data_IF_211006686879
#
_entry.id   IF_211006686879
#
_cell.length_a   1.000
_cell.length_b   1.000
_cell.length_c   1.000
_cell.angle_alpha   90.00
_cell.angle_beta   90.00
_cell.angle_gamma   90.00
#
_symmetry.space_group_name_H-M   'P 1'
#
loop_
_entity.id
_entity.type
_entity.pdbx_description
1 polymer ?
#
# COMPACT_ATOMS: atom_id res chain seq x y z
N UNK A 1 -61.85 36.65 35.11
CA UNK A 1 -61.11 37.83 35.24
C UNK A 1 -59.81 37.45 34.29
N UNK A 2 -59.77 37.73 32.72
CA UNK A 2 -59.10 38.57 31.82
C UNK A 2 -57.92 37.76 31.50
N UNK A 3 -57.57 36.96 30.11
CA UNK A 3 -57.07 38.04 29.10
C UNK A 3 -55.54 38.01 29.01
N UNK A 4 -55.16 36.89 28.01
CA UNK A 4 -54.66 37.37 26.97
C UNK A 4 -54.72 36.15 25.88
N UNK A 5 -55.27 35.98 24.57
CA UNK A 5 -54.61 36.04 23.33
C UNK A 5 -53.19 35.64 23.01
N UNK A 6 -52.93 35.55 21.89
CA UNK A 6 -53.43 34.27 20.73
C UNK A 6 -52.39 33.79 20.05
N UNK A 7 -51.57 33.10 19.14
CA UNK A 7 -52.17 32.18 18.09
C UNK A 7 -51.58 30.89 16.97
N UNK A 8 -52.10 30.49 17.05
CA UNK A 8 -52.74 29.65 15.97
C UNK A 8 -51.24 29.34 15.04
N UNK A 9 -51.14 28.20 14.17
CA UNK A 9 -52.48 27.42 13.38
C UNK A 9 -51.59 25.84 13.00
N UNK A 10 -52.58 24.93 13.01
CA UNK A 10 -53.61 24.06 12.19
C UNK A 10 -52.82 22.96 11.63
N UNK A 11 -53.76 21.80 10.64
CA UNK A 11 -54.57 21.86 9.80
C UNK A 11 -56.06 21.00 10.01
N UNK A 12 -56.40 21.57 9.28
CA UNK A 12 -57.81 21.01 9.02
C UNK A 12 -58.04 20.49 7.40
N UNK A 13 -58.45 19.03 7.24
CA UNK A 13 -59.10 18.31 6.10
C UNK A 13 -60.55 18.55 5.56
N UNK A 14 -60.67 18.53 4.22
CA UNK A 14 -62.06 18.27 3.88
C UNK A 14 -62.69 19.51 3.40
N UNK A 15 -63.26 18.93 1.87
CA UNK A 15 -64.27 18.95 1.26
C UNK A 15 -65.34 20.20 1.47
N UNK A 16 -65.46 21.09 0.01
CA UNK A 16 -66.87 21.39 -0.19
C UNK A 16 -66.55 21.42 -1.59
N UNK A 17 -67.89 20.81 -2.04
CA UNK A 17 -68.24 20.34 -3.34
C UNK A 17 -69.75 21.15 -3.43
N UNK A 18 -70.29 21.66 -3.73
CA UNK A 18 -72.36 22.08 -4.21
C UNK A 18 -72.04 23.39 -4.26
N UNK A 19 -73.14 23.55 -5.73
CA UNK A 19 -73.74 24.37 -6.52
C UNK A 19 -73.04 25.53 -6.87
N UNK A 20 -73.63 26.30 -7.91
CA UNK A 20 -74.72 25.79 -9.25
C UNK A 20 -75.07 27.39 -9.75
N UNK A 21 -74.93 27.86 -10.48
CA UNK A 21 -75.75 29.15 -11.71
C UNK A 21 -74.47 29.87 -12.61
N UNK A 22 -74.96 30.25 -13.86
CA UNK A 22 -74.28 30.37 -14.89
C UNK A 22 -73.70 31.67 -15.19
N UNK A 23 -72.88 31.75 -16.15
CA UNK A 23 -72.77 32.73 -17.48
C UNK A 23 -71.65 33.74 -17.35
N UNK A 24 -70.60 33.64 -18.00
CA UNK A 24 -69.92 34.59 -19.01
C UNK A 24 -68.39 33.82 -19.60
N UNK A 25 -68.63 34.05 -20.82
CA UNK A 25 -68.00 33.41 -22.18
C UNK A 25 -66.52 33.78 -22.14
N UNK A 26 -65.18 32.88 -22.98
CA UNK A 26 -64.44 33.45 -23.73
C UNK A 26 -63.19 34.11 -22.59
N UNK A 27 -62.28 33.87 -23.16
CA UNK A 27 -60.80 33.12 -24.30
C UNK A 27 -59.80 32.32 -23.76
N UNK A 28 -60.04 31.27 -24.62
CA UNK A 28 -59.09 30.39 -24.83
C UNK A 28 -58.23 30.46 -25.69
N UNK A 29 -56.88 30.86 -24.53
CA UNK A 29 -55.20 31.06 -25.49
C UNK A 29 -54.98 29.44 -25.08
N UNK A 30 -54.52 28.30 -26.01
CA UNK A 30 -54.23 27.30 -26.14
C UNK A 30 -52.93 27.58 -26.34
N UNK A 31 -51.95 27.34 -26.12
CA UNK A 31 -50.32 26.86 -27.36
C UNK A 31 -49.13 27.90 -27.21
N UNK A 32 -48.15 27.92 -26.06
CA UNK A 32 -47.27 28.01 -26.33
C UNK A 32 -45.86 27.40 -25.29
N UNK A 33 -46.14 27.61 -23.81
CA UNK A 33 -46.08 26.83 -22.87
C UNK A 33 -45.24 25.22 -23.09
N UNK A 34 -46.07 24.29 -24.12
CA UNK A 34 -45.31 22.80 -23.72
C UNK A 34 -44.34 22.66 -24.78
N UNK A 35 -44.46 23.17 -25.86
CA UNK A 35 -43.28 23.09 -26.52
C UNK A 35 -41.90 23.71 -26.14
N UNK A 36 -42.18 24.74 -25.38
CA UNK A 36 -40.63 25.51 -24.60
C UNK A 36 -40.10 24.55 -23.42
N UNK A 37 -41.42 23.66 -22.38
CA UNK A 37 -40.76 22.82 -21.52
C UNK A 37 -39.97 21.18 -22.26
N UNK A 38 -40.91 20.99 -23.69
CA UNK A 38 -40.60 20.01 -24.02
C UNK A 38 -38.72 20.22 -24.47
N UNK A 39 -38.16 21.12 -25.26
CA UNK A 39 -37.07 21.28 -25.43
C UNK A 39 -36.13 22.00 -24.45
N UNK A 40 -36.87 22.05 -23.40
CA UNK A 40 -35.88 22.18 -22.48
C UNK A 40 -35.35 20.78 -21.48
N UNK A 41 -36.87 20.04 -21.54
CA UNK A 41 -36.26 18.37 -21.45
C UNK A 41 -35.17 17.93 -21.91
N UNK A 42 -35.65 18.33 -23.56
CA UNK A 42 -35.08 17.75 -24.41
C UNK A 42 -33.11 18.31 -24.47
N UNK A 43 -33.01 19.75 -23.77
CA UNK A 43 -31.62 20.14 -23.63
C UNK A 43 -30.96 19.41 -22.06
N UNK A 44 -32.11 18.86 -21.20
CA UNK A 44 -31.48 18.79 -19.95
C UNK A 44 -31.42 17.28 -20.56
N UNK A 45 -31.77 16.45 -20.97
CA UNK A 45 -31.44 14.91 -21.65
C UNK A 45 -29.95 14.74 -22.35
N UNK A 46 -30.08 16.19 -23.17
CA UNK A 46 -28.56 15.60 -23.77
C UNK A 46 -27.20 15.77 -23.59
N UNK A 47 -27.32 17.28 -22.20
CA UNK A 47 -26.50 17.62 -21.39
C UNK A 47 -26.45 16.08 -20.31
N UNK A 48 -27.52 15.63 -19.79
CA UNK A 48 -27.19 14.47 -19.13
C UNK A 48 -26.33 13.36 -19.51
N UNK A 49 -26.84 12.60 -20.81
CA UNK A 49 -26.10 11.96 -22.03
C UNK A 49 -24.87 12.59 -21.94
N UNK A 50 -24.49 13.76 -22.50
CA UNK A 50 -22.99 13.94 -22.87
C UNK A 50 -22.33 13.92 -21.42
N UNK A 51 -23.07 14.40 -20.15
CA UNK A 51 -21.98 14.23 -18.94
C UNK A 51 -21.92 12.15 -18.63
N UNK A 52 -23.05 11.42 -18.99
CA UNK A 52 -23.06 9.84 -19.21
C UNK A 52 -21.77 9.47 -19.81
N UNK A 53 -21.53 10.12 -21.05
CA UNK A 53 -20.86 9.68 -21.95
C UNK A 53 -19.17 10.41 -21.46
N UNK A 54 -19.03 11.12 -20.90
CA UNK A 54 -17.87 11.61 -20.83
C UNK A 54 -17.19 10.62 -19.25
N UNK A 55 -18.51 10.58 -18.72
CA UNK A 55 -17.97 9.43 -17.34
C UNK A 55 -17.71 7.95 -18.26
N UNK A 56 -18.36 7.54 -19.55
CA UNK A 56 -17.78 6.60 -20.03
C UNK A 56 -16.47 6.06 -20.47
N UNK A 57 -15.78 6.87 -20.51
CA UNK A 57 -14.48 6.42 -21.17
C UNK A 57 -13.11 6.60 -20.57
N UNK A 58 -12.92 6.48 -19.11
CA UNK A 58 -12.02 5.69 -18.27
C UNK A 58 -11.44 4.93 -18.52
N UNK A 59 -10.47 4.90 -19.37
CA UNK A 59 -10.56 3.47 -20.37
C UNK A 59 -9.43 2.91 -19.13
N UNK A 60 -9.95 2.08 -17.98
CA UNK A 60 -9.32 1.07 -17.40
C UNK A 60 -7.98 0.90 -17.76
N UNK A 61 -7.40 1.38 -17.17
CA UNK A 61 -5.73 0.89 -17.84
C UNK A 61 -5.52 -0.05 -16.98
N UNK A 62 -5.17 -1.15 -18.44
CA UNK A 62 -5.09 -2.49 -17.85
C UNK A 62 -3.70 -2.92 -16.60
N UNK A 63 -4.42 -3.15 -15.85
CA UNK A 63 -3.70 -3.28 -14.77
C UNK A 63 -2.95 -4.54 -14.99
N UNK A 64 -1.44 -4.77 -15.19
CA UNK A 64 -0.30 -5.17 -15.02
C UNK A 64 -0.44 -6.32 -14.21
N UNK A 65 -1.38 -7.36 -13.73
CA UNK A 65 -1.30 -7.65 -12.24
C UNK A 65 -0.15 -8.00 -11.61
N UNK A 66 0.02 -7.17 -10.41
CA UNK A 66 0.60 -6.87 -9.36
C UNK A 66 1.74 -8.37 -9.88
N UNK A 67 1.41 -9.83 -9.35
CA UNK A 67 2.30 -10.42 -9.66
C UNK A 67 2.89 -10.77 -10.58
N UNK A 68 2.62 -10.23 -12.04
CA UNK A 68 3.61 -11.07 -13.01
C UNK A 68 4.48 -9.51 -12.97
N UNK A 69 4.47 -8.22 -12.45
CA UNK A 69 5.54 -7.31 -12.22
C UNK A 69 6.48 -7.89 -11.13
N UNK A 70 6.22 -8.55 -10.47
CA UNK A 70 7.33 -9.06 -9.28
C UNK A 70 7.68 -10.38 -9.47
N UNK A 71 7.13 -11.14 -10.75
CA UNK A 71 7.99 -12.34 -11.48
C UNK A 71 9.03 -11.86 -12.21
N UNK A 72 8.64 -10.82 -13.07
CA UNK A 72 9.69 -10.06 -14.17
C UNK A 72 10.74 -9.27 -13.89
N UNK A 73 10.34 -9.16 -12.08
CA UNK A 73 11.15 -8.03 -11.16
C UNK A 73 12.47 -9.50 -11.46
N UNK A 74 12.25 -10.36 -10.41
CA UNK A 74 12.69 -11.29 -9.97
C UNK A 74 13.22 -11.76 -11.09
N UNK A 75 13.23 -12.64 -11.94
CA UNK A 75 13.61 -13.14 -13.02
C UNK A 75 14.75 -11.99 -13.75
N UNK A 76 14.28 -10.66 -14.07
CA UNK A 76 15.26 -9.66 -14.76
C UNK A 76 16.37 -9.52 -13.36
N UNK A 77 16.29 -9.18 -12.17
CA UNK A 77 17.24 -9.31 -10.76
C UNK A 77 17.98 -9.99 -10.87
N UNK A 78 17.57 -11.75 -10.95
CA UNK A 78 18.60 -12.65 -11.24
C UNK A 78 19.13 -12.75 -12.51
N UNK A 79 18.97 -12.89 -13.47
CA UNK A 79 19.32 -12.71 -14.04
C UNK A 79 20.83 -11.64 -14.60
N UNK A 80 19.82 -10.51 -14.67
CA UNK A 80 21.40 -9.08 -14.31
C UNK A 80 22.64 -9.99 -13.16
N UNK A 81 22.04 -10.23 -11.93
CA UNK A 81 22.93 -10.63 -10.47
C UNK A 81 24.38 -11.84 -11.60
N UNK A 82 23.25 -13.07 -12.08
CA UNK A 82 24.27 -14.00 -12.58
C UNK A 82 25.36 -13.58 -13.83
N UNK A 83 25.05 -12.72 -14.76
CA UNK A 83 26.08 -12.28 -15.63
C UNK A 83 26.85 -11.54 -14.77
N UNK A 84 27.07 -10.61 -13.92
CA UNK A 84 27.37 -9.92 -13.11
C UNK A 84 28.63 -10.97 -12.77
N UNK A 85 28.23 -12.09 -11.71
CA UNK A 85 28.85 -12.80 -10.88
C UNK A 85 29.61 -13.96 -11.84
N UNK A 86 28.92 -14.16 -13.14
CA UNK A 86 29.58 -15.08 -13.82
C UNK A 86 31.23 -13.98 -14.75
N UNK A 87 31.11 -13.03 -14.60
CA UNK A 87 32.23 -12.20 -15.58
C UNK A 87 33.56 -12.36 -14.75
N UNK A 88 33.07 -11.95 -12.66
CA UNK A 88 34.11 -11.42 -12.47
C UNK A 88 34.72 -12.98 -11.03
N UNK A 89 33.87 -13.92 -10.82
CA UNK A 89 33.87 -15.07 -10.62
C UNK A 89 34.50 -16.11 -11.45
N UNK A 90 34.70 -16.18 -12.89
CA UNK A 90 34.82 -17.30 -14.03
C UNK A 90 34.06 -18.35 -12.75
N UNK A 91 32.85 -18.35 -12.96
CA UNK A 91 31.93 -19.29 -12.76
C UNK A 91 30.87 -20.26 -13.78
N UNK A 92 30.62 -21.22 -13.79
CA UNK A 92 29.88 -22.03 -14.62
C UNK A 92 28.09 -20.79 -14.61
N UNK A 93 27.89 -20.59 -16.02
CA UNK A 93 26.77 -19.66 -16.16
C UNK A 93 25.49 -20.23 -15.00
N UNK A 94 25.56 -22.05 -14.99
CA UNK A 94 23.96 -22.77 -13.88
C UNK A 94 24.93 -22.24 -12.15
N UNK A 95 26.03 -22.07 -12.13
CA UNK A 95 26.42 -21.70 -10.62
C UNK A 95 26.14 -20.12 -10.44
N UNK A 96 26.26 -19.18 -11.32
CA UNK A 96 26.04 -18.27 -10.72
C UNK A 96 24.60 -17.83 -10.94
N UNK A 97 23.60 -18.60 -12.07
CA UNK A 97 22.33 -17.97 -11.64
C UNK A 97 21.79 -18.54 -10.53
N UNK A 98 22.07 -19.92 -10.44
CA UNK A 98 21.11 -20.73 -9.35
C UNK A 98 21.81 -19.83 -7.87
N UNK A 99 23.17 -19.35 -8.02
CA UNK A 99 23.57 -18.23 -6.41
C UNK A 99 22.83 -17.13 -6.81
N UNK A 100 22.76 -16.64 -7.87
CA UNK A 100 21.99 -15.29 -7.95
C UNK A 100 20.02 -15.56 -7.44
N UNK A 101 19.43 -16.75 -7.77
CA UNK A 101 18.12 -16.79 -7.40
C UNK A 101 17.91 -16.95 -6.56
N UNK A 102 19.07 -17.54 -5.60
CA UNK A 102 19.18 -18.16 -4.06
C UNK A 102 18.68 -16.83 -3.38
N UNK A 103 20.15 -16.14 -3.82
CA UNK A 103 20.14 -14.93 -3.07
C UNK A 103 19.06 -13.53 -2.99
N UNK A 104 17.81 -13.70 -4.42
CA UNK A 104 17.20 -13.03 -4.68
C UNK A 104 15.60 -13.87 -3.98
N UNK A 105 15.40 -15.42 -4.20
CA UNK A 105 14.78 -15.71 -3.71
C UNK A 105 14.59 -15.65 -1.91
N UNK A 106 15.55 -15.60 -0.91
CA UNK A 106 16.04 -15.85 0.09
C UNK A 106 15.98 -17.02 0.71
N UNK A 107 16.46 -18.15 -0.27
CA UNK A 107 16.33 -19.84 0.20
C UNK A 107 17.27 -20.43 0.85
N UNK A 108 18.67 -20.17 0.53
CA UNK A 108 20.12 -20.30 1.27
C UNK A 108 20.94 -21.16 0.78
N UNK A 109 21.29 -21.66 -0.52
CA UNK A 109 21.50 -22.28 -0.83
C UNK A 109 22.68 -21.88 -1.70
N UNK A 110 23.97 -22.63 -1.54
CA UNK A 110 25.03 -21.74 -2.45
C UNK A 110 25.34 -23.44 -2.96
N UNK A 111 25.88 -23.61 -4.65
CA UNK A 111 26.26 -24.36 -5.09
C UNK A 111 27.90 -23.92 -5.26
N UNK A 112 28.35 -23.13 -4.98
CA UNK A 112 29.69 -22.64 -4.67
C UNK A 112 29.96 -21.91 -3.76
N UNK A 113 31.16 -22.28 -2.77
CA UNK A 113 31.55 -21.56 -1.45
C UNK A 113 31.37 -19.88 -1.90
N UNK A 114 30.93 -18.97 -1.13
CA UNK A 114 30.38 -17.52 -1.00
C UNK A 114 31.94 -17.25 -0.23
N UNK A 115 32.58 -18.14 0.83
CA UNK A 115 33.52 -17.16 1.31
C UNK A 115 34.75 -16.65 0.33
N UNK A 116 35.13 -17.62 -0.64
CA UNK A 116 36.07 -17.30 -1.77
C UNK A 116 35.68 -15.98 -2.69
N UNK A 117 34.89 -15.66 -2.81
CA UNK A 117 33.88 -14.69 -3.45
C UNK A 117 35.20 -13.51 -3.32
N UNK A 118 35.11 -12.75 -4.54
CA UNK A 118 35.69 -10.97 -4.18
C UNK A 118 35.09 -10.00 -3.47
N UNK A 119 35.35 -9.49 -2.86
CA UNK A 119 34.41 -8.19 -1.94
C UNK A 119 33.53 -7.39 -2.81
N UNK A 120 33.58 -7.23 -3.88
CA UNK A 120 33.03 -6.89 -4.86
C UNK A 120 31.50 -8.10 -5.12
N UNK A 121 31.80 -9.42 -5.27
CA UNK A 121 30.62 -10.40 -5.52
C UNK A 121 29.72 -10.27 -4.53
N UNK A 122 30.39 -10.27 -2.89
CA UNK A 122 30.31 -10.17 -1.61
C UNK A 122 29.20 -8.88 -1.04
N UNK A 123 29.35 -7.71 -2.21
CA UNK A 123 28.44 -6.67 -1.96
C UNK A 123 27.63 -6.80 -2.52
N UNK A 124 27.59 -7.37 -4.21
CA UNK A 124 26.62 -7.60 -5.04
C UNK A 124 25.45 -8.93 -4.50
N UNK A 125 25.85 -9.74 -3.76
CA UNK A 125 25.10 -10.82 -3.36
C UNK A 125 23.89 -10.34 -2.08
N UNK A 126 24.79 -8.93 -1.53
CA UNK A 126 24.19 -8.56 -0.14
C UNK A 126 23.05 -7.30 -0.95
N UNK A 127 23.28 -7.11 -2.41
CA UNK A 127 21.84 -6.33 -2.77
C UNK A 127 20.91 -6.93 -3.58
N UNK A 128 21.52 -8.00 -3.92
CA UNK A 128 20.63 -9.34 -4.88
C UNK A 128 19.80 -9.67 -3.39
N UNK A 129 20.22 -10.37 -2.01
CA UNK A 129 19.31 -9.93 -1.06
C UNK A 129 18.43 -9.47 -0.71
N UNK A 130 18.69 -7.56 -0.61
CA UNK A 130 17.88 -6.40 -0.59
C UNK A 130 16.94 -6.74 -1.48
N UNK A 131 17.42 -6.50 -2.31
CA UNK A 131 16.17 -6.38 -4.26
C UNK A 131 15.48 -7.50 -3.94
N UNK A 132 15.48 -8.37 -3.51
CA UNK A 132 14.68 -10.09 -3.23
C UNK A 132 13.99 -9.65 -1.96
N UNK A 133 14.14 -9.02 -1.00
CA UNK A 133 13.53 -9.10 0.68
C UNK A 133 12.41 -8.60 0.05
N UNK A 134 11.12 -9.36 0.79
CA UNK A 134 10.49 -8.93 0.74
C UNK A 134 9.30 -7.42 1.08
N UNK A 135 9.87 -6.97 2.09
CA UNK A 135 10.04 -5.43 2.38
C UNK A 135 10.46 -4.48 1.20
N UNK A 136 11.38 -5.02 0.58
CA UNK A 136 11.54 -4.08 -1.03
C UNK A 136 10.94 -4.45 -1.70
N UNK A 137 10.24 -5.68 -2.08
CA UNK A 137 9.58 -6.12 -3.17
C UNK A 137 8.09 -4.74 -2.76
N UNK A 138 7.53 -4.88 -1.56
CA UNK A 138 6.37 -4.39 -1.24
C UNK A 138 6.61 -2.62 -1.95
N UNK A 139 7.74 -2.18 -1.82
CA UNK A 139 8.24 -0.34 -1.96
C UNK A 139 7.60 0.12 -3.77
N UNK A 140 7.96 -1.25 -4.66
CA UNK A 140 8.04 -0.87 -5.72
C UNK A 140 6.67 -0.72 -6.32
N UNK A 141 5.59 -1.29 -6.22
CA UNK A 141 4.45 -0.85 -6.36
C UNK A 141 4.09 0.65 -5.49
N UNK A 142 4.09 0.67 -4.71
CA UNK A 142 4.20 1.82 -3.75
C UNK A 142 4.59 2.93 -4.37
N UNK A 143 5.87 2.99 -4.85
CA UNK A 143 6.46 4.01 -5.59
C UNK A 143 6.11 4.22 -7.30
N UNK A 144 5.44 3.44 -7.52
CA UNK A 144 4.77 3.38 -9.11
C UNK A 144 3.79 3.82 -8.73
N UNK A 145 2.67 3.58 -7.99
CA UNK A 145 1.61 4.64 -7.47
C UNK A 145 1.78 5.93 -6.87
N UNK A 146 2.68 6.16 -6.37
CA UNK A 146 3.47 7.62 -5.70
C UNK A 146 3.83 8.36 -6.70
N UNK A 147 4.25 7.90 -7.93
CA UNK A 147 4.81 8.34 -8.35
C UNK A 147 3.63 8.73 -10.25
N UNK A 148 2.86 7.76 -10.46
CA UNK A 148 1.45 8.38 -11.04
C UNK A 148 0.57 8.83 -10.30
N UNK A 149 0.39 9.35 -9.06
CA UNK A 149 -0.56 10.18 -8.43
C UNK A 149 0.54 11.45 -8.20
N UNK A 150 1.74 11.36 -8.16
CA UNK A 150 2.27 12.73 -8.30
C UNK A 150 1.82 13.75 -9.75
N UNK A 151 2.11 12.66 -10.78
CA UNK A 151 1.27 13.35 -11.93
C UNK A 151 0.23 14.19 -12.27
N UNK A 152 -0.73 13.95 -11.08
CA UNK A 152 -1.88 14.33 -10.93
C UNK A 152 -2.02 15.55 -9.90
N UNK A 153 -1.61 15.51 -8.75
CA UNK A 153 -1.29 16.47 -7.72
C UNK A 153 -0.59 17.55 -8.46
N UNK A 154 0.83 17.42 -8.69
CA UNK A 154 1.43 18.56 -9.63
C UNK A 154 0.99 19.66 -10.02
N UNK A 155 -0.18 18.90 -11.00
CA UNK A 155 -1.29 19.56 -11.83
C UNK A 155 -2.46 20.40 -11.24
N UNK A 156 -2.45 20.00 -10.35
CA UNK A 156 -3.97 20.76 -9.54
C UNK A 156 -3.54 21.73 -8.54
N UNK A 157 -4.00 23.47 -8.95
CA UNK A 157 -3.43 24.30 -7.78
C UNK A 157 -4.75 23.79 -6.77
N UNK A 158 -4.17 23.22 -5.54
CA UNK A 158 -5.28 23.57 -4.34
C UNK A 158 -4.79 24.22 -3.09
N UNK A 159 -5.55 24.97 -2.43
CA UNK A 159 -5.63 25.43 -1.46
C UNK A 159 -6.13 24.56 -0.20
N UNK A 160 -5.14 23.52 0.41
CA UNK A 160 -4.98 23.38 1.58
C UNK A 160 -5.67 23.45 2.72
N UNK A 161 -5.96 24.96 3.01
CA UNK A 161 -6.39 25.72 4.46
C UNK A 161 -8.04 24.89 4.59
N UNK A 162 -9.11 24.39 3.44
CA UNK A 162 -10.20 23.54 3.58
C UNK A 162 -10.12 21.94 3.33
N UNK A 163 -9.46 21.36 4.38
CA UNK A 163 -9.66 19.82 4.76
C UNK A 163 -10.80 19.31 4.29
N UNK A 164 -11.97 20.41 4.70
CA UNK A 164 -13.31 19.45 4.49
C UNK A 164 -13.40 19.46 2.17
N UNK A 165 -12.63 19.73 1.37
CA UNK A 165 -12.27 19.73 0.43
C UNK A 165 -11.46 19.13 -0.83
N UNK A 166 -10.80 18.57 0.36
CA UNK A 166 -10.05 17.75 -0.72
C UNK A 166 -10.23 16.83 -1.26
N UNK A 167 -9.83 16.21 -2.07
CA UNK A 167 -10.13 15.35 -3.14
C UNK A 167 -9.16 13.74 -2.74
N UNK A 168 -10.01 13.00 -2.82
CA UNK A 168 -9.41 11.30 -2.48
C UNK A 168 -8.23 11.43 -2.60
N UNK A 169 -7.63 11.28 -3.99
CA UNK A 169 -6.36 10.70 -4.82
C UNK A 169 -5.50 11.82 -3.98
N UNK A 170 -5.77 13.29 -3.31
CA UNK A 170 -4.51 14.35 -2.95
C UNK A 170 -4.32 13.15 -0.96
N UNK A 171 -5.16 12.62 -0.71
CA UNK A 171 -4.97 12.15 0.55
C UNK A 171 -4.01 10.52 0.47
N UNK A 172 -4.78 10.36 -0.51
CA UNK A 172 -3.99 8.67 -0.61
C UNK A 172 -2.66 9.41 -1.31
N UNK A 173 -2.53 9.96 -1.92
CA UNK A 173 -1.04 10.24 -2.21
C UNK A 173 0.05 10.60 -1.14
N UNK A 174 -0.74 11.47 -0.31
CA UNK A 174 0.13 11.88 0.91
C UNK A 174 0.87 10.84 1.85
N UNK A 175 -0.55 9.95 2.24
CA UNK A 175 -0.70 8.46 2.85
C UNK A 175 0.54 7.76 2.37
N UNK A 176 0.46 7.47 0.71
CA UNK A 176 2.02 6.84 0.59
C UNK A 176 3.04 7.14 0.23
N UNK A 177 3.29 8.27 0.43
CA UNK A 177 4.49 9.31 0.86
C UNK A 177 4.60 8.98 2.20
N UNK A 178 4.20 8.89 3.08
CA UNK A 178 4.39 8.80 4.51
C UNK A 178 4.79 7.40 4.59
N UNK A 179 4.03 6.34 4.06
CA UNK A 179 4.25 5.09 4.43
C UNK A 179 5.58 4.59 3.99
N UNK A 180 5.40 5.20 2.51
CA UNK A 180 6.85 4.81 2.54
C UNK A 180 8.38 5.20 2.95
N UNK A 181 8.18 6.47 3.32
CA UNK A 181 9.32 7.35 4.05
C UNK A 181 9.23 6.21 5.80
N UNK A 182 8.41 5.81 5.97
CA UNK A 182 8.17 5.37 7.42
C UNK A 182 9.28 3.58 7.01
N UNK A 183 8.24 3.36 6.23
CA UNK A 183 9.12 1.68 5.69
C UNK A 183 10.84 1.71 5.29
N UNK A 184 11.59 2.27 4.48
CA UNK A 184 12.52 2.68 4.50
C UNK A 184 13.61 3.09 5.56
N UNK A 185 12.37 4.13 6.58
CA UNK A 185 13.19 4.61 8.17
C UNK A 185 13.57 3.19 8.67
N UNK A 186 12.01 2.64 9.13
CA UNK A 186 11.96 1.78 9.48
C UNK A 186 13.26 0.27 9.24
N UNK A 187 13.60 0.06 7.82
CA UNK A 187 14.86 -0.60 7.62
C UNK A 187 16.21 -0.09 8.15
N UNK A 188 16.24 1.08 7.75
CA UNK A 188 17.51 1.87 8.16
C UNK A 188 17.34 1.52 9.80
N UNK A 189 16.87 2.00 10.51
CA UNK A 189 16.68 1.81 12.16
C UNK A 189 17.03 0.29 12.57
N UNK A 190 16.44 -0.34 12.28
CA UNK A 190 16.65 -1.83 12.20
C UNK A 190 18.42 -2.65 11.70
N UNK A 191 18.49 -2.37 10.37
CA UNK A 191 20.08 -2.43 9.93
C UNK A 191 20.94 -1.58 11.58
N UNK A 192 20.48 -0.65 11.53
CA UNK A 192 21.35 0.48 12.27
C UNK A 192 21.86 0.01 13.78
N UNK A 193 20.91 -0.24 14.52
CA UNK A 193 20.50 -0.94 15.98
C UNK A 193 21.15 -2.36 16.24
N UNK A 194 20.87 -3.05 15.32
CA UNK A 194 21.62 -4.53 15.08
C UNK A 194 22.64 -4.46 15.02
N UNK A 195 23.19 -3.57 13.65
CA UNK A 195 24.69 -3.62 13.39
C UNK A 195 25.64 -3.15 14.31
N UNK A 196 25.25 -2.18 15.02
CA UNK A 196 25.84 -1.10 15.74
C UNK A 196 25.86 -2.11 17.06
N UNK A 197 24.58 -2.81 17.41
CA UNK A 197 24.82 -3.40 18.73
C UNK A 197 26.26 -4.65 18.21
N UNK A 198 25.96 -5.19 17.43
CA UNK A 198 27.40 -6.47 16.49
C UNK A 198 28.32 -5.99 16.49
N UNK A 199 28.74 -4.49 16.03
CA UNK A 199 29.92 -3.87 16.03
C UNK A 199 30.55 -3.58 17.15
N UNK A 200 29.59 -3.09 18.58
CA UNK A 200 30.37 -3.17 19.61
C UNK A 200 30.38 -3.85 20.23
N UNK A 201 29.07 -5.41 20.02
CA UNK A 201 30.04 -6.36 20.80
C UNK A 201 31.29 -7.32 20.13
N UNK A 202 32.09 -7.28 18.67
CA UNK A 202 32.96 -6.99 18.03
C UNK A 202 34.00 -6.41 18.56
N UNK A 203 33.79 -5.37 18.83
CA UNK A 203 35.16 -4.46 18.58
C UNK A 203 35.72 -4.22 20.57
N UNK A 204 34.42 -4.87 21.51
CA UNK A 204 34.81 -4.88 22.75
C UNK A 204 34.93 -6.20 23.36
N UNK A 205 35.07 -7.63 22.39
CA UNK A 205 35.68 -8.40 23.07
C UNK A 205 36.66 -9.36 21.99
N UNK A 206 37.61 -9.32 22.61
CA UNK A 206 39.07 -9.65 21.80
C UNK A 206 38.59 -11.20 20.73
N UNK A 207 38.02 -11.91 22.17
CA UNK A 207 37.87 -13.53 21.41
C UNK A 207 36.86 -13.40 20.40
N UNK A 208 35.83 -13.11 20.24
CA UNK A 208 34.74 -12.31 18.92
C UNK A 208 35.34 -11.85 17.68
N UNK A 209 36.73 -10.48 17.92
CA UNK A 209 37.10 -10.15 17.16
C UNK A 209 38.14 -11.39 16.40
N UNK A 210 38.95 -12.38 16.84
CA UNK A 210 39.88 -12.89 16.66
C UNK A 210 38.82 -14.21 15.84
N UNK A 211 38.08 -14.52 16.18
CA UNK A 211 37.16 -15.65 15.88
C UNK A 211 36.18 -15.03 14.19
N UNK A 212 36.13 -13.58 14.29
CA UNK A 212 35.73 -13.24 12.77
C UNK A 212 36.81 -13.15 12.33
N UNK A 213 38.14 -12.50 12.14
CA UNK A 213 39.55 -12.59 11.39
C UNK A 213 39.93 -14.16 10.98
N UNK A 214 39.73 -15.18 11.96
CA UNK A 214 40.01 -16.43 11.46
C UNK A 214 39.06 -17.10 10.25
N UNK A 215 37.55 -16.73 10.73
CA UNK A 215 36.75 -17.69 9.98
C UNK A 215 36.50 -16.74 8.73
N UNK A 216 36.43 -15.73 8.53
CA UNK A 216 36.61 -14.90 7.30
C UNK A 216 37.52 -13.94 6.68
N UNK A 217 38.85 -14.80 6.20
CA UNK A 217 39.80 -13.75 5.94
C UNK A 217 39.75 -13.48 4.82
N UNK A 218 40.57 -12.33 4.83
CA UNK A 218 40.20 -11.03 3.80
C UNK A 218 38.60 -9.93 3.92
N UNK A 219 38.28 -10.36 4.66
CA UNK A 219 36.86 -9.82 4.71
C UNK A 219 36.85 -8.61 6.02
N UNK A 220 36.44 -7.29 5.84
CA UNK A 220 36.91 -6.45 6.79
C UNK A 220 35.44 -6.57 8.01
N UNK A 221 35.61 -5.96 9.09
CA UNK A 221 35.04 -6.00 10.36
C UNK A 221 33.06 -5.74 10.05
N UNK A 222 33.32 -4.57 9.14
CA UNK A 222 31.90 -3.68 8.59
C UNK A 222 31.37 -4.85 7.31
N UNK A 223 32.10 -4.80 6.56
CA UNK A 223 31.44 -6.08 5.81
C UNK A 223 31.01 -7.41 6.12
N UNK A 224 31.71 -8.15 7.14
CA UNK A 224 31.24 -9.19 7.73
C UNK A 224 29.87 -9.14 8.72
N UNK A 225 29.81 -7.38 9.02
CA UNK A 225 28.55 -7.44 10.22
C UNK A 225 27.28 -7.48 8.94
N UNK A 226 27.47 -6.18 7.65
CA UNK A 226 26.82 -5.30 6.76
C UNK A 226 25.96 -7.04 6.39
N UNK A 227 27.00 -7.59 5.63
CA UNK A 227 26.59 -9.12 4.72
C UNK A 227 25.96 -10.10 5.96
N UNK A 228 26.09 -10.00 6.98
CA UNK A 228 25.42 -11.26 7.97
C UNK A 228 23.98 -10.35 8.44
N UNK A 229 23.97 -8.89 8.50
CA UNK A 229 22.62 -8.14 9.51
C UNK A 229 22.19 -8.43 7.98
N UNK A 230 22.13 -8.12 6.62
CA UNK A 230 21.69 -8.02 5.37
C UNK A 230 20.95 -9.43 5.13
N UNK A 231 21.51 -10.55 5.48
CA UNK A 231 21.01 -12.05 5.35
C UNK A 231 20.14 -12.65 6.14
N UNK A 232 20.26 -11.79 7.50
CA UNK A 232 19.40 -12.35 8.67
C UNK A 232 18.47 -11.87 8.31
N UNK A 233 17.94 -10.66 8.04
CA UNK A 233 16.84 -10.09 7.73
C UNK A 233 16.17 -10.04 6.71
N UNK A 234 16.80 -10.62 5.67
CA UNK A 234 16.37 -11.07 4.30
C UNK A 234 16.17 -12.37 4.58
N UNK A 235 16.02 -13.52 5.73
CA UNK A 235 16.22 -14.40 6.14
C UNK A 235 16.66 -15.69 4.78
N UNK A 236 17.92 -15.20 4.36
CA UNK A 236 18.57 -15.67 3.21
C UNK A 236 19.48 -17.27 3.81
N UNK A 237 20.16 -17.01 5.13
CA UNK A 237 20.98 -18.04 5.12
C UNK A 237 21.94 -17.99 5.06
N UNK A 238 22.67 -16.85 4.02
CA UNK A 238 24.06 -16.96 3.67
C UNK A 238 24.95 -16.99 4.91
N UNK A 239 26.23 -17.19 4.31
CA UNK A 239 27.36 -16.98 5.48
C UNK A 239 28.39 -16.97 4.79
N UNK A 240 29.59 -15.72 5.33
CA UNK A 240 30.90 -15.83 4.87
C UNK A 240 31.82 -16.57 5.66
N UNK A 241 31.21 -17.56 5.85
CA UNK A 241 32.04 -18.66 6.70
C UNK A 241 31.19 -20.04 6.11
N UNK A 242 32.59 -21.33 6.19
CA UNK A 242 32.62 -22.45 5.47
C UNK A 242 30.86 -23.07 5.84
N UNK A 243 31.21 -22.89 7.30
CA UNK A 243 30.64 -23.66 8.44
C UNK A 243 29.33 -23.25 9.23
N UNK A 244 28.83 -22.08 8.25
CA UNK A 244 27.78 -21.13 8.52
C UNK A 244 28.39 -20.38 10.53
N UNK A 245 27.34 -19.98 11.10
CA UNK A 245 27.59 -19.62 12.11
C UNK A 245 27.87 -20.55 13.66
N UNK A 246 28.10 -21.93 12.60
CA UNK A 246 28.62 -23.06 14.12
C UNK A 246 29.52 -22.71 14.99
N UNK A 247 31.21 -21.73 14.31
CA UNK A 247 32.41 -21.67 15.06
C UNK A 247 31.36 -20.13 16.09
N UNK A 248 30.46 -19.56 16.24
CA UNK A 248 29.66 -18.42 17.15
C UNK A 248 29.17 -18.91 18.12
N UNK A 249 28.86 -20.45 18.35
CA UNK A 249 27.71 -21.12 19.32
C UNK A 249 28.03 -20.43 20.63
N UNK A 250 28.97 -20.20 21.38
CA UNK A 250 29.59 -19.78 22.21
C UNK A 250 29.08 -18.26 22.56
N UNK A 251 28.83 -17.54 21.38
CA UNK A 251 28.74 -16.09 21.31
C UNK A 251 26.70 -15.75 21.42
N UNK A 252 26.05 -16.18 22.62
CA UNK A 252 25.06 -15.90 22.82
C UNK A 252 24.49 -14.61 22.80
N UNK A 253 25.51 -13.07 22.49
CA UNK A 253 24.79 -12.14 22.32
C UNK A 253 24.38 -12.00 20.88
N UNK A 254 25.40 -12.39 19.82
CA UNK A 254 25.90 -12.22 18.67
C UNK A 254 24.12 -13.03 17.86
N UNK A 255 24.18 -14.17 18.67
CA UNK A 255 23.21 -14.96 18.02
C UNK A 255 21.74 -14.44 18.45
N UNK A 256 21.50 -13.72 19.47
CA UNK A 256 20.62 -13.24 19.72
C UNK A 256 19.99 -12.02 19.01
N UNK A 257 21.04 -10.97 18.36
CA UNK A 257 20.83 -10.02 17.80
C UNK A 257 20.49 -10.40 16.24
N UNK A 258 20.96 -11.72 15.50
CA UNK A 258 20.32 -12.39 14.47
C UNK A 258 18.99 -12.93 14.46
N UNK A 259 18.78 -13.53 15.67
CA UNK A 259 17.07 -13.95 16.01
C UNK A 259 16.29 -12.78 16.12
N UNK A 260 17.02 -11.79 16.46
CA UNK A 260 15.82 -10.71 16.53
C UNK A 260 16.05 -10.10 15.17
N UNK A 261 16.97 -9.79 14.43
CA UNK A 261 16.86 -9.54 13.00
C UNK A 261 16.05 -10.10 11.72
N UNK A 262 15.90 -11.93 11.93
CA UNK A 262 15.04 -12.68 11.35
C UNK A 262 13.46 -12.19 11.83
N UNK A 263 13.32 -11.34 13.18
CA UNK A 263 12.08 -11.41 13.43
C UNK A 263 11.58 -9.97 12.81
N UNK A 264 12.57 -9.44 13.07
CA UNK A 264 11.98 -8.00 12.30
C UNK A 264 12.29 -7.60 10.77
N UNK A 265 12.78 -8.83 10.13
CA UNK A 265 13.04 -8.58 8.93
C UNK A 265 11.56 -9.07 8.09
N UNK A 266 11.68 -10.38 6.97
CA UNK A 266 10.40 -10.47 6.31
C UNK A 266 9.40 -11.24 7.16
N UNK A 267 9.79 -11.56 8.38
CA UNK A 267 8.67 -12.51 9.06
C UNK A 267 7.62 -11.12 10.04
N UNK A 268 8.11 -10.56 10.41
CA UNK A 268 7.65 -9.23 11.68
C UNK A 268 7.15 -8.34 10.91
N UNK A 269 8.06 -7.32 9.87
CA UNK A 269 7.62 -6.18 9.28
C UNK A 269 6.17 -6.24 9.29
N UNK A 270 5.17 -6.82 8.68
CA UNK A 270 3.94 -6.08 8.82
C UNK A 270 2.95 -5.93 9.88
N UNK A 271 3.72 -6.89 10.84
CA UNK A 271 3.26 -6.92 12.44
C UNK A 271 3.88 -5.55 12.93
N UNK A 272 5.09 -5.07 12.83
CA UNK A 272 5.93 -4.26 13.53
C UNK A 272 5.52 -2.66 12.45
N UNK A 273 5.33 -2.45 11.35
CA UNK A 273 4.45 -1.68 10.77
C UNK A 273 3.13 -1.41 11.09
N UNK A 274 2.45 -2.75 11.30
CA UNK A 274 1.31 -1.99 11.90
C UNK A 274 0.97 -1.34 13.39
N UNK A 275 1.69 -1.85 14.47
CA UNK A 275 2.36 -0.98 15.51
C UNK A 275 3.09 0.49 15.41
N UNK A 276 3.56 0.73 14.48
CA UNK A 276 4.46 1.27 14.50
C UNK A 276 2.89 2.64 13.82
N UNK A 277 2.38 2.63 13.03
CA UNK A 277 0.92 3.48 12.34
C UNK A 277 0.25 3.50 13.44
N UNK A 278 -0.41 2.59 14.16
CA UNK A 278 -1.23 2.82 15.41
C UNK A 278 -0.03 3.89 16.34
N UNK A 279 0.91 3.26 16.80
CA UNK A 279 1.53 4.56 17.47
C UNK A 279 1.80 6.07 16.80
N UNK A 280 1.66 6.30 15.70
CA UNK A 280 2.03 7.21 14.79
C UNK A 280 0.83 7.95 15.32
N UNK A 281 -0.52 7.45 14.58
CA UNK A 281 -1.82 7.87 15.02
C UNK A 281 -2.07 8.41 16.44
N UNK A 282 -1.69 7.83 17.82
CA UNK A 282 -2.13 8.25 19.42
C UNK A 282 -1.52 9.39 18.96
N UNK A 283 0.21 8.91 18.67
CA UNK A 283 0.60 10.67 18.78
C UNK A 283 0.73 11.44 18.36
N UNK A 284 -0.50 11.60 17.19
CA UNK A 284 -0.52 12.81 16.16
C UNK A 284 -1.57 13.55 17.13
N UNK A 285 -1.60 14.95 16.64
CA UNK A 285 -2.95 15.90 17.51
C UNK A 285 -3.68 15.96 17.12
N UNK A 286 -4.71 15.88 17.90
CA UNK A 286 -6.32 15.57 17.44
C UNK A 286 -6.88 16.32 16.57
N UNK A 287 -6.15 17.31 16.30
CA UNK A 287 -6.57 18.74 15.11
C UNK A 287 -5.55 18.26 13.62
N UNK A 288 -4.74 17.32 13.92
CA UNK A 288 -3.84 17.99 13.18
C UNK A 288 -4.45 16.32 11.55
N UNK A 289 -4.46 17.39 10.08
CA UNK A 289 -4.53 16.88 8.84
C UNK A 289 -3.69 15.25 8.78
N UNK A 290 -2.79 14.99 9.75
CA UNK A 290 -2.27 13.75 9.74
C UNK A 290 -2.69 12.58 10.44
N UNK A 291 -3.48 13.00 11.18
CA UNK A 291 -4.42 11.80 11.60
C UNK A 291 -5.28 10.81 10.57
N UNK A 292 -5.76 11.68 9.57
CA UNK A 292 -6.57 11.11 8.36
C UNK A 292 -5.62 10.52 7.45
N UNK A 293 -4.86 10.75 7.08
CA UNK A 293 -3.34 10.73 6.09
C UNK A 293 -2.75 9.40 6.42
N UNK A 294 -3.09 9.13 7.92
CA UNK A 294 -2.59 7.61 8.88
C UNK A 294 -3.80 6.85 9.21
N UNK A 295 -4.77 7.08 8.89
CA UNK A 295 -6.17 6.48 8.54
C UNK A 295 -6.32 5.97 6.79
N UNK A 296 -6.48 6.60 6.08
CA UNK A 296 -6.15 6.43 4.78
C UNK A 296 -4.99 5.10 4.20
N UNK A 297 -3.86 5.82 4.77
CA UNK A 297 -2.74 5.24 4.82
C UNK A 297 -2.62 3.34 5.17
N UNK A 298 -3.39 3.35 5.95
CA UNK A 298 -3.78 2.29 7.01
C UNK A 298 -4.51 1.28 5.91
N UNK A 299 -5.77 1.88 5.16
CA UNK A 299 -6.78 1.53 4.67
C UNK A 299 -5.83 1.02 3.04
N UNK A 300 -5.07 1.90 3.04
CA UNK A 300 -4.30 1.37 1.43
C UNK A 300 -3.36 0.53 1.94
N UNK A 301 -2.58 0.13 2.90
CA UNK A 301 -1.54 -0.54 3.30
C UNK A 301 -1.95 -1.88 3.77
N UNK A 302 -3.48 -2.24 3.95
CA UNK A 302 -4.00 -3.23 3.97
C UNK A 302 -4.50 -3.80 2.89
N UNK A 303 -4.71 -3.26 1.78
CA UNK A 303 -5.01 -3.65 0.54
C UNK A 303 -3.91 -3.80 -0.63
N UNK A 304 -2.90 -3.21 -0.04
CA UNK A 304 -1.25 -3.36 -0.78
C UNK A 304 -0.66 -4.75 0.10
N UNK A 305 -0.74 -4.62 1.08
CA UNK A 305 -0.19 -6.29 1.65
C UNK A 305 -1.23 -7.70 1.63
N UNK A 306 -1.48 -8.46 1.23
CA UNK A 306 -2.19 -9.97 1.17
C UNK A 306 -1.75 -10.23 2.62
N UNK A 307 -3.16 -10.92 2.89
CA UNK A 307 -3.34 -11.26 4.47
C UNK A 307 -3.85 -10.03 5.45
N UNK A 308 -4.19 -9.05 5.11
CA UNK A 308 -4.73 -7.83 6.22
C UNK A 308 -6.62 -7.73 6.17
N UNK A 309 -7.28 -8.16 7.16
CA UNK A 309 -9.02 -7.58 6.94
C UNK A 309 -9.58 -6.27 7.54
N UNK A 310 -9.90 -6.17 6.17
CA UNK A 310 -10.63 -4.93 6.20
C UNK A 310 -11.11 -4.20 7.55
N UNK A 311 -10.46 -3.94 8.89
CA UNK A 311 -11.36 -4.03 10.28
C UNK A 311 -11.42 -2.52 10.82
N UNK A 312 -11.75 -1.55 9.93
CA UNK A 312 -12.06 0.01 10.22
C UNK A 312 -12.98 0.28 9.62
N UNK A 313 -14.38 0.73 10.34
CA UNK A 313 -14.96 1.82 9.88
C UNK A 313 -15.20 3.09 8.53
N UNK A 314 -15.21 3.30 7.52
CA UNK A 314 -14.83 4.18 7.07
C UNK A 314 -15.64 5.78 7.93
N UNK A 315 -14.50 6.48 8.56
CA UNK A 315 -14.89 7.58 9.01
C UNK A 315 -16.59 8.27 8.69
N UNK A 316 -17.51 8.77 8.97
CA UNK A 316 -18.88 9.56 8.37
C UNK A 316 -18.35 10.77 7.13
N UNK A 317 -17.37 11.31 7.72
CA UNK A 317 -16.40 12.58 6.74
C UNK A 317 -15.77 12.21 5.91
N UNK A 318 -15.51 10.81 5.34
CA UNK A 318 -14.80 10.38 4.37
C UNK A 318 -16.03 9.36 3.57
N UNK A 319 -17.55 9.69 4.21
CA UNK A 319 -18.84 8.88 3.59
C UNK A 319 -19.07 9.71 2.01
N UNK A 320 -19.43 9.53 0.77
CA UNK A 320 -20.29 10.37 0.02
C UNK A 320 -21.32 10.76 0.77
N UNK A 321 -21.79 12.74 0.45
CA UNK A 321 -22.83 12.97 0.73
C UNK A 321 -24.17 11.95 -0.30
N UNK A 322 -25.22 11.77 0.90
CA UNK A 322 -26.34 10.69 0.72
C UNK A 322 -27.06 11.25 -0.25
N UNK A 323 -26.39 12.27 -1.61
CA UNK A 323 -27.53 12.63 -2.84
C UNK A 323 -26.49 12.28 -3.67
N UNK A 324 -25.41 11.10 -3.67
CA UNK A 324 -24.72 9.99 -4.50
C UNK A 324 -24.30 8.68 -4.21
N UNK A 325 -26.07 8.56 -3.49
CA UNK A 325 -26.04 6.66 -3.90
C UNK A 325 -26.09 6.55 -4.86
N UNK A 326 -26.36 5.29 -5.96
CA UNK A 326 -26.81 4.91 -7.18
C UNK A 326 -27.92 4.31 -6.92
N UNK A 327 -29.13 5.28 -7.67
CA UNK A 327 -30.18 4.43 -7.69
C UNK A 327 -30.62 3.07 -7.77
N UNK A 328 -30.86 2.86 -6.34
CA UNK A 328 -31.48 1.24 -5.93
C UNK A 328 -31.86 0.43 -7.55
N UNK A 329 -31.21 -0.69 -8.04
CA UNK A 329 -31.95 -1.27 -8.97
C UNK A 329 -32.98 -1.57 -8.00
N UNK A 330 -34.26 -2.08 -8.85
CA UNK A 330 -35.77 -2.40 -9.11
C UNK A 330 -35.72 -3.76 -8.66
N UNK A 331 -36.67 -3.99 -7.33
CA UNK A 331 -36.70 -5.65 -6.75
C UNK A 331 -37.07 -6.48 -7.56
N UNK A 332 -35.56 -7.23 -8.06
CA UNK A 332 -36.15 -8.55 -8.59
C UNK A 332 -36.11 -9.43 -7.23
N UNK A 333 -37.83 -9.43 -6.80
CA UNK A 333 -37.50 -10.92 -5.87
C UNK A 333 -38.42 -11.46 -6.98
N UNK A 334 -37.58 -12.62 -7.80
CA UNK A 334 -38.02 -13.90 -7.65
C UNK A 334 -37.05 -15.12 -6.96
N UNK A 335 -37.57 -15.80 -6.31
CA UNK A 335 -36.61 -17.04 -6.10
C UNK A 335 -35.98 -18.40 -7.09
N UNK A 336 -34.56 -17.93 -7.31
CA UNK A 336 -33.90 -19.42 -7.53
C UNK A 336 -33.50 -20.60 -7.00
N UNK A 337 -34.53 -21.40 -7.02
CA UNK A 337 -34.50 -22.28 -6.36
C UNK A 337 -34.76 -23.71 -6.52
N UNK A 338 -34.73 -23.67 -7.73
CA UNK A 338 -34.48 -24.51 -8.68
C UNK A 338 -33.51 -24.80 -10.02
N UNK A 339 -32.47 -25.44 -9.33
CA UNK A 339 -31.50 -25.06 -10.68
C UNK A 339 -30.38 -26.38 -9.99
N UNK A 340 -30.74 -27.37 -9.35
CA UNK A 340 -29.93 -28.46 -9.04
C UNK A 340 -30.80 -30.11 -9.30
N UNK A 341 -31.23 -30.14 -10.35
CA UNK A 341 -31.54 -31.64 -10.97
C UNK A 341 -31.35 -31.63 -12.33
N UNK A 342 -30.61 -32.56 -12.95
CA UNK A 342 -30.53 -32.92 -14.34
C UNK A 342 -30.30 -31.83 -15.21
N UNK A 343 -29.04 -32.31 -15.86
CA UNK A 343 -28.10 -31.78 -17.12
C UNK A 343 -26.65 -32.41 -16.94
#
# INVERSE_FOLDING_TARGET
MSATEPDSTDPQVSSILSAGEPGFSFIRHHTSVGSDIDDIEGRARAESNLIIRSKGEVKSKSQVPFFVGVVFWIVFVSLAGAIILKVREDLPFIDALFTSIDAVTATGLATHDITKYDTTSKCLIVLLMQLGSATMLALVPIAIRIRSLRQIVTYGTFNLSNFRRVPEWVVEYKALVILFRVVLLYNLLVYLVYGLAMFLRIIFSQATRELVHETAPGTSILGWIVFHTVSAYCNVGFSLMPNALIPFDDQTFLKFCLCMLILHGNVGFPIVLRWIIILLNHLAPKDSSRKVYFRCGFQVAARLLPGVPNLLPVPPSCSLPSSLSPPSLPDAHQPLHELFVAG
#
